data_IF_065488753146
#
_entry.id   IF_065488753146
#
_cell.length_a   1.000
_cell.length_b   1.000
_cell.length_c   1.000
_cell.angle_alpha   90.00
_cell.angle_beta   90.00
_cell.angle_gamma   90.00
#
_symmetry.space_group_name_H-M   'P 1'
#
loop_
_entity.id
_entity.type
_entity.pdbx_description
1 polymer ?
#
# COMPACT_ATOMS: atom_id res chain seq x y z
N UNK A 1 20.49 11.05 -7.76
CA UNK A 1 19.79 11.87 -7.26
C UNK A 1 18.44 11.78 -6.67
N UNK A 2 18.63 12.68 -5.67
CA UNK A 2 16.99 12.59 -4.62
C UNK A 2 15.47 12.30 -5.63
N UNK A 3 14.92 12.22 -4.80
CA UNK A 3 13.18 12.04 -5.13
C UNK A 3 12.87 13.35 -5.56
N UNK A 4 13.16 14.40 -4.84
CA UNK A 4 12.63 16.22 -5.24
C UNK A 4 13.22 16.13 -6.28
N UNK A 5 14.51 15.81 -6.46
CA UNK A 5 15.58 16.38 -7.43
C UNK A 5 14.88 15.38 -9.02
N UNK A 6 14.45 14.29 -8.77
CA UNK A 6 13.96 13.58 -9.45
C UNK A 6 12.87 14.14 -10.00
N UNK A 7 11.70 14.61 -9.36
CA UNK A 7 10.32 14.88 -9.94
C UNK A 7 10.56 16.50 -10.41
N UNK A 8 11.01 16.90 -10.03
CA UNK A 8 12.01 18.28 -10.44
C UNK A 8 12.00 18.48 -12.03
N UNK A 9 13.12 17.38 -12.01
CA UNK A 9 13.51 17.02 -13.65
C UNK A 9 12.55 16.71 -14.50
N UNK A 10 11.31 15.50 -13.77
CA UNK A 10 10.14 15.25 -14.65
C UNK A 10 9.24 16.23 -15.33
N UNK A 11 9.20 17.09 -14.40
CA UNK A 11 8.29 18.39 -14.17
C UNK A 11 9.05 19.34 -15.34
N UNK A 12 10.42 19.72 -15.80
CA UNK A 12 10.96 20.09 -16.15
C UNK A 12 11.06 20.20 -17.54
N UNK A 13 10.87 18.50 -17.74
CA UNK A 13 11.09 17.94 -19.13
C UNK A 13 9.70 17.33 -19.97
N UNK A 14 8.40 17.92 -18.94
CA UNK A 14 7.27 17.45 -19.35
C UNK A 14 7.14 17.62 -20.77
N UNK A 15 6.32 16.26 -21.09
CA UNK A 15 6.48 16.67 -22.99
C UNK A 15 4.89 17.61 -23.10
N UNK A 16 4.31 17.88 -22.18
CA UNK A 16 3.22 18.53 -22.53
C UNK A 16 2.50 19.75 -21.24
N UNK A 17 2.29 20.80 -21.31
CA UNK A 17 2.83 21.80 -20.43
C UNK A 17 1.00 22.24 -20.06
N UNK A 18 0.52 21.12 -19.39
CA UNK A 18 -1.09 21.70 -18.83
C UNK A 18 -1.13 21.93 -17.49
N UNK A 19 -2.11 22.80 -16.93
CA UNK A 19 -1.97 22.88 -15.39
C UNK A 19 -3.51 22.48 -14.97
N UNK A 20 -4.62 22.25 -15.80
CA UNK A 20 -5.64 21.23 -15.95
C UNK A 20 -5.66 20.23 -15.24
N UNK A 21 -6.23 20.14 -14.00
CA UNK A 21 -5.74 18.56 -12.87
C UNK A 21 -6.62 17.71 -13.75
N UNK A 22 -7.63 17.97 -14.66
CA UNK A 22 -8.90 16.55 -15.30
C UNK A 22 -7.61 16.38 -16.33
N UNK A 23 -6.95 16.81 -17.08
CA UNK A 23 -6.31 16.52 -18.24
C UNK A 23 -5.00 15.62 -17.78
N UNK A 24 -4.39 16.34 -16.68
CA UNK A 24 -3.34 15.34 -16.27
C UNK A 24 -3.71 14.37 -15.60
N UNK A 25 -5.13 14.17 -14.98
CA UNK A 25 -5.68 12.71 -14.67
C UNK A 25 -6.14 11.58 -15.39
N UNK A 26 -6.67 12.48 -16.65
CA UNK A 26 -6.50 11.66 -17.72
C UNK A 26 -5.38 11.26 -18.59
N UNK A 27 -4.80 11.96 -18.93
CA UNK A 27 -2.78 11.05 -19.32
C UNK A 27 -2.27 10.27 -18.30
N UNK A 28 -2.40 10.35 -17.17
CA UNK A 28 -1.98 9.25 -15.86
C UNK A 28 -3.31 8.00 -16.10
N UNK A 29 -4.60 7.91 -16.43
CA UNK A 29 -5.42 6.83 -16.64
C UNK A 29 -5.22 6.37 -17.74
N UNK A 30 -4.73 6.85 -18.70
CA UNK A 30 -4.44 6.45 -20.39
C UNK A 30 -2.93 5.59 -20.14
N UNK A 31 -1.81 6.05 -19.12
CA UNK A 31 -0.82 5.69 -19.65
C UNK A 31 -0.66 4.06 -18.54
N UNK A 32 -1.32 4.05 -17.09
CA UNK A 32 -2.13 2.72 -17.07
C UNK A 32 -2.77 2.04 -17.80
N UNK A 33 -3.94 2.52 -18.62
CA UNK A 33 -4.88 1.73 -19.67
C UNK A 33 -3.88 0.84 -20.41
N UNK A 34 -2.77 1.56 -21.15
CA UNK A 34 -1.75 1.22 -22.24
C UNK A 34 -1.02 -0.06 -21.56
N UNK A 35 -0.69 0.29 -20.23
CA UNK A 35 0.30 -0.53 -19.33
C UNK A 35 -0.45 -2.04 -19.30
N UNK A 36 -1.92 -1.67 -19.15
CA UNK A 36 -2.69 -3.50 -18.53
C UNK A 36 -3.02 -4.08 -19.74
N UNK A 37 -3.65 -3.23 -21.06
CA UNK A 37 -3.42 -3.92 -22.30
C UNK A 37 -2.04 -4.30 -22.93
N UNK A 38 -1.06 -4.06 -22.91
CA UNK A 38 0.40 -4.72 -23.25
C UNK A 38 0.23 -6.00 -22.48
N UNK A 39 0.27 -5.89 -20.83
CA UNK A 39 0.02 -6.87 -20.41
C UNK A 39 -0.72 -8.62 -21.00
N UNK A 40 -1.82 -7.74 -20.90
CA UNK A 40 -2.90 -8.94 -21.44
C UNK A 40 -2.59 -9.49 -22.54
N UNK A 41 -1.95 -8.51 -23.63
CA UNK A 41 -1.36 -9.13 -24.76
C UNK A 41 -0.27 -10.07 -24.91
N UNK A 42 0.40 -10.47 -23.50
CA UNK A 42 1.61 -11.02 -23.10
C UNK A 42 3.21 -10.06 -23.40
N UNK A 43 2.91 -8.86 -23.89
CA UNK A 43 3.73 -8.01 -23.81
C UNK A 43 4.46 -7.17 -22.51
N UNK A 44 5.14 -8.26 -21.87
CA UNK A 44 5.89 -7.51 -20.98
C UNK A 44 6.56 -6.41 -20.76
N UNK A 45 7.52 -6.30 -22.29
CA UNK A 45 8.28 -5.30 -21.72
C UNK A 45 7.50 -3.93 -22.20
N UNK A 46 6.43 -4.45 -23.32
CA UNK A 46 5.94 -2.78 -23.52
C UNK A 46 5.46 -2.49 -21.93
N UNK A 47 4.67 -3.38 -21.24
CA UNK A 47 4.17 -3.11 -19.87
C UNK A 47 4.29 -2.63 -19.06
N UNK A 48 6.21 -2.43 -18.92
CA UNK A 48 7.03 -1.82 -18.69
C UNK A 48 7.22 -0.75 -18.41
N UNK A 49 7.55 -0.35 -19.57
CA UNK A 49 7.45 1.31 -20.63
C UNK A 49 6.09 2.02 -20.44
N UNK A 50 5.50 1.32 -20.51
CA UNK A 50 3.94 2.21 -20.17
C UNK A 50 3.66 2.28 -18.81
N UNK A 51 4.10 1.77 -17.70
CA UNK A 51 4.27 1.78 -16.52
C UNK A 51 5.34 3.14 -16.17
N UNK A 52 6.46 3.41 -16.98
CA UNK A 52 7.42 4.14 -16.84
C UNK A 52 6.79 5.66 -16.96
N UNK A 53 6.32 5.38 -18.05
CA UNK A 53 5.38 6.53 -18.77
C UNK A 53 4.20 6.99 -17.19
N UNK A 54 3.51 6.25 -16.64
CA UNK A 54 2.57 6.62 -15.61
C UNK A 54 3.48 6.72 -14.93
N UNK A 55 4.51 6.95 -14.44
CA UNK A 55 5.05 7.10 -13.23
C UNK A 55 5.36 8.59 -13.15
N UNK A 56 5.61 9.43 -14.72
CA UNK A 56 5.64 10.30 -14.94
C UNK A 56 4.92 10.98 -15.04
N UNK A 57 3.87 10.48 -15.27
CA UNK A 57 2.19 11.23 -15.51
C UNK A 57 1.84 11.33 -13.98
N UNK A 58 1.99 10.24 -12.92
CA UNK A 58 1.96 10.76 -11.31
C UNK A 58 2.47 11.18 -10.65
N UNK A 59 4.19 11.83 -10.95
CA UNK A 59 4.66 12.54 -10.64
C UNK A 59 4.08 14.19 -10.86
N UNK A 60 3.68 14.22 -12.32
CA UNK A 60 3.00 15.95 -13.19
C UNK A 60 1.75 15.59 -11.87
N UNK A 61 1.27 14.93 -11.83
CA UNK A 61 -0.48 15.21 -10.87
C UNK A 61 -0.33 15.64 -9.53
N UNK A 62 0.69 14.66 -8.81
CA UNK A 62 1.40 15.13 -7.56
C UNK A 62 1.78 16.75 -7.38
N UNK A 63 2.79 17.33 -8.34
CA UNK A 63 2.63 18.56 -8.36
C UNK A 63 1.70 19.23 -8.58
N UNK A 64 0.59 18.83 -9.65
CA UNK A 64 -0.23 19.78 -9.63
C UNK A 64 -1.21 20.02 -8.70
N UNK A 65 -1.61 18.77 -8.00
CA UNK A 65 -2.33 18.83 -6.59
C UNK A 65 -1.56 19.46 -5.41
N UNK A 66 -0.51 19.45 -5.68
CA UNK A 66 0.70 20.07 -4.63
C UNK A 66 0.53 19.02 -3.43
N UNK A 67 1.17 18.29 -3.62
CA UNK A 67 1.22 17.01 -2.96
C UNK A 67 2.76 16.68 -2.57
N UNK A 68 2.74 16.87 -1.12
CA UNK A 68 4.02 16.37 -0.81
C UNK A 68 4.60 14.86 -0.80
N UNK A 69 5.47 14.46 -1.74
CA UNK A 69 5.04 13.62 -1.88
C UNK A 69 5.96 12.21 -0.89
N UNK A 70 7.04 13.31 -0.09
CA UNK A 70 7.78 12.42 0.76
C UNK A 70 6.68 12.16 2.00
N UNK A 71 5.85 13.09 2.14
CA UNK A 71 4.81 12.78 3.63
C UNK A 71 3.60 12.20 2.96
N UNK A 72 3.52 12.08 1.71
CA UNK A 72 2.46 11.05 0.99
C UNK A 72 3.12 9.84 1.29
N UNK A 73 4.01 9.45 1.08
CA UNK A 73 5.31 7.69 1.34
C UNK A 73 4.70 7.72 2.51
N UNK A 74 5.47 8.42 3.59
CA UNK A 74 5.31 8.16 5.30
C UNK A 74 3.44 7.95 5.71
N UNK A 75 2.87 8.78 5.40
CA UNK A 75 1.71 8.69 5.30
C UNK A 75 1.03 7.09 4.74
N UNK A 76 1.03 6.95 3.66
CA UNK A 76 0.76 5.64 3.11
C UNK A 76 1.13 4.77 3.96
N UNK A 77 2.62 4.15 3.95
CA UNK A 77 3.10 3.36 4.91
C UNK A 77 2.87 3.28 6.36
N UNK A 78 2.49 4.60 6.71
CA UNK A 78 1.83 4.26 8.51
C UNK A 78 0.15 3.49 8.00
N UNK A 79 -0.81 4.03 6.79
CA UNK A 79 -1.73 3.69 6.39
C UNK A 79 -1.32 1.88 6.30
N UNK A 80 -0.51 1.47 5.81
CA UNK A 80 -0.37 -0.25 5.10
C UNK A 80 -0.04 -0.75 6.19
N UNK A 81 0.74 -0.08 7.48
CA UNK A 81 0.75 -1.02 8.32
C UNK A 81 -0.48 -1.00 9.45
N UNK A 82 -1.11 -0.56 9.92
CA UNK A 82 -2.42 0.17 10.24
C UNK A 82 -3.92 -1.36 9.60
N UNK A 83 -3.27 -1.43 8.65
CA UNK A 83 -4.55 -2.53 7.61
C UNK A 83 -3.77 -4.21 8.13
N UNK A 84 -2.67 -4.22 8.94
CA UNK A 84 -2.25 -5.75 9.19
C UNK A 84 -3.30 -6.09 10.38
N UNK A 85 -4.06 -4.95 11.28
CA UNK A 85 -4.81 -5.25 12.19
C UNK A 85 -4.44 -5.86 13.48
N UNK A 86 -5.34 -6.20 14.30
CA UNK A 86 -5.21 -6.84 15.17
C UNK A 86 -5.17 -8.44 15.09
N UNK A 87 -4.28 -9.10 15.08
CA UNK A 87 -4.35 -10.55 14.76
C UNK A 87 -4.05 -11.24 16.09
N UNK A 88 -4.35 -12.14 16.39
CA UNK A 88 -4.90 -13.12 17.71
C UNK A 88 -4.25 -14.52 16.96
N UNK A 89 -3.09 -15.24 17.15
CA UNK A 89 -2.49 -16.64 16.80
C UNK A 89 -2.31 -17.34 18.16
N UNK A 90 -3.28 -18.23 17.67
CA UNK A 90 -3.15 -19.53 18.58
C UNK A 90 -2.38 -20.60 17.63
N UNK A 91 -1.70 -21.17 18.72
CA UNK A 91 -0.75 -22.07 18.42
C UNK A 91 -0.74 -23.14 19.84
N UNK A 92 -0.63 -24.15 19.40
CA UNK A 92 -0.68 -25.54 20.20
C UNK A 92 -0.57 -25.22 21.89
N UNK A 93 0.43 -24.72 22.20
CA UNK A 93 0.75 -24.23 23.29
C UNK A 93 0.37 -22.54 24.28
N UNK A 94 0.27 -21.63 23.37
CA UNK A 94 -0.12 -20.43 23.65
C UNK A 94 -0.96 -19.46 22.51
N UNK A 95 -1.32 -18.64 22.38
CA UNK A 95 -1.63 -17.38 22.36
C UNK A 95 -0.92 -16.50 22.23
N UNK A 96 -0.41 -15.90 21.04
CA UNK A 96 -0.05 -14.34 20.61
C UNK A 96 -0.88 -13.05 20.34
N UNK A 97 -0.83 -11.94 21.02
CA UNK A 97 -1.53 -11.04 20.14
C UNK A 97 -0.83 -9.76 19.46
N UNK A 98 -0.71 -9.85 17.91
CA UNK A 98 -0.27 -8.82 17.16
C UNK A 98 -1.18 -7.27 16.89
N UNK A 99 -0.51 -6.61 17.58
CA UNK A 99 -1.29 -5.02 16.96
C UNK A 99 -0.46 -4.30 16.17
N UNK A 100 -0.86 -4.49 15.07
CA UNK A 100 -0.34 -3.78 13.34
C UNK A 100 1.15 -4.14 13.37
N UNK A 101 1.50 -5.81 13.46
CA UNK A 101 2.33 -6.43 13.21
C UNK A 101 3.28 -6.67 14.35
N UNK A 102 3.13 -5.66 15.46
CA UNK A 102 4.04 -5.92 17.08
C UNK A 102 3.47 -6.70 18.00
N UNK A 103 4.38 -7.64 18.14
CA UNK A 103 3.87 -8.54 19.23
C UNK A 103 3.32 -7.52 20.79
N UNK A 104 2.35 -8.20 21.16
CA UNK A 104 2.59 -6.79 22.60
C UNK A 104 1.46 -7.89 23.68
N UNK A 105 1.81 -8.73 23.43
CA UNK A 105 1.37 -10.19 24.74
C UNK A 105 0.78 -11.42 24.17
N UNK A 106 0.98 -12.72 25.46
CA UNK A 106 0.59 -13.75 24.67
C UNK A 106 0.48 -14.25 25.98
N UNK A 107 -0.37 -15.62 26.52
CA UNK A 107 -0.19 -16.34 27.15
C UNK A 107 0.05 -17.90 26.81
N UNK A 108 0.00 -19.08 27.44
CA UNK A 108 0.01 -20.46 27.39
C UNK A 108 -1.36 -20.96 27.26
N UNK A 109 -1.60 -21.84 26.55
CA UNK A 109 -2.75 -22.69 26.56
C UNK A 109 -2.45 -24.08 26.85
N UNK A 110 -2.91 -24.46 28.32
CA UNK A 110 -3.01 -25.67 28.87
C UNK A 110 -4.45 -26.41 28.58
N UNK A 111 -5.75 -26.06 27.58
CA UNK A 111 -6.53 -26.71 27.22
C UNK A 111 -8.00 -25.82 26.96
N UNK A 112 -9.06 -26.48 26.30
CA UNK A 112 -9.80 -26.25 25.65
C UNK A 112 -10.95 -24.63 26.04
N UNK A 113 -10.87 -24.62 27.67
CA UNK A 113 -11.42 -23.21 27.90
C UNK A 113 -10.32 -22.03 27.80
N UNK A 114 -8.99 -22.07 27.34
CA UNK A 114 -8.22 -20.85 26.85
C UNK A 114 -8.57 -21.03 25.75
N UNK A 115 -8.75 -21.91 24.74
CA UNK A 115 -8.63 -21.42 23.36
C UNK A 115 -10.27 -20.58 23.01
N UNK A 116 -11.39 -20.82 23.88
CA UNK A 116 -12.40 -20.18 24.61
C UNK A 116 -12.23 -18.86 24.36
N UNK A 117 -11.59 -18.72 25.79
CA UNK A 117 -11.38 -17.60 25.91
C UNK A 117 -10.90 -16.61 25.09
N UNK A 118 -9.31 -17.15 24.47
CA UNK A 118 -9.10 -16.31 23.18
C UNK A 118 -9.89 -16.03 22.15
N UNK A 119 -10.47 -17.04 22.09
CA UNK A 119 -11.44 -16.49 20.87
C UNK A 119 -12.57 -15.40 21.24
N UNK A 120 -12.86 -15.26 22.22
CA UNK A 120 -14.03 -14.11 22.86
C UNK A 120 -12.84 -12.76 22.94
N UNK A 121 -12.06 -12.97 23.71
CA UNK A 121 -11.10 -11.77 23.65
C UNK A 121 -10.63 -11.58 22.20
N UNK A 122 -10.69 -12.11 21.36
CA UNK A 122 -10.24 -11.92 20.37
C UNK A 122 -11.41 -10.83 19.13
N UNK A 123 -12.68 -12.15 19.83
CA UNK A 123 -13.53 -11.00 19.02
C UNK A 123 -14.13 -9.59 19.56
N UNK A 124 -13.81 -9.28 21.51
CA UNK A 124 -13.53 -8.24 21.61
C UNK A 124 -12.85 -6.85 21.38
N UNK A 125 -11.83 -7.62 20.88
CA UNK A 125 -10.85 -6.74 20.39
C UNK A 125 -10.75 -6.83 19.03
N UNK A 126 -11.66 -7.13 17.73
CA UNK A 126 -11.56 -7.33 16.88
C UNK A 126 -10.25 -7.42 16.25
N UNK A 127 -9.89 -8.96 16.77
CA UNK A 127 -8.58 -9.84 16.04
C UNK A 127 -9.18 -10.32 15.04
N UNK A 128 -8.18 -10.66 14.06
CA UNK A 128 -8.21 -11.63 13.30
C UNK A 128 -7.69 -13.11 13.73
N UNK A 129 -8.26 -14.05 14.06
CA UNK A 129 -7.97 -15.02 14.50
C UNK A 129 -7.03 -15.76 13.53
N UNK A 130 -6.01 -16.50 13.83
CA UNK A 130 -4.51 -16.93 12.96
C UNK A 130 -4.83 -18.89 13.50
N UNK A 131 -5.10 -20.13 13.38
CA UNK A 131 -4.40 -21.25 13.90
C UNK A 131 -3.67 -21.51 13.21
N UNK A 132 -2.10 -21.80 14.27
CA UNK A 132 -1.15 -22.55 13.42
C UNK A 132 -0.64 -23.56 13.99
#
# INVERSE_FOLDING_TARGET
MDLKSAVELIWENRKYSTDDPKEVMSHLNEEVAESLKALLKGDTDRAKRELEDALSCLFIALKIFDVDIEEAIKRQVVQMKKRVGNVMILRNDKVEIYVNGILKGGWSIWGDDDIKEAEKIAKEFGCKIIKS
#
